data_IF_455060697259
#
_entry.id   IF_455060697259
#
_cell.length_a   1.000
_cell.length_b   1.000
_cell.length_c   1.000
_cell.angle_alpha   90.00
_cell.angle_beta   90.00
_cell.angle_gamma   90.00
#
_symmetry.space_group_name_H-M   'P 1'
#
loop_
_entity.id
_entity.type
_entity.pdbx_description
1 polymer ?
#
# COMPACT_ATOMS: atom_id res chain seq x y z
N UNK A 1 -11.01 -19.24 -59.52
CA UNK A 1 -12.04 -18.93 -58.36
C UNK A 1 -10.96 -19.35 -57.52
N UNK A 2 -10.58 -18.02 -56.80
CA UNK A 2 -9.43 -17.91 -55.73
C UNK A 2 -10.01 -18.22 -54.47
N UNK A 3 -10.58 -18.76 -53.40
CA UNK A 3 -10.77 -18.88 -52.58
C UNK A 3 -10.19 -17.89 -51.38
N UNK A 4 -10.65 -16.48 -51.18
CA UNK A 4 -10.52 -15.49 -49.87
C UNK A 4 -10.33 -16.69 -48.54
N UNK A 5 -9.62 -17.32 -47.77
CA UNK A 5 -9.80 -17.37 -46.44
C UNK A 5 -10.14 -16.54 -45.65
N UNK A 6 -11.31 -16.38 -44.30
CA UNK A 6 -11.35 -15.12 -43.49
C UNK A 6 -10.77 -14.68 -42.49
N UNK A 7 -9.46 -13.94 -42.84
CA UNK A 7 -8.58 -13.43 -41.45
C UNK A 7 -8.93 -12.91 -41.04
N UNK A 8 -10.18 -12.10 -40.76
CA UNK A 8 -10.89 -11.36 -39.53
C UNK A 8 -11.42 -12.70 -38.39
N UNK A 9 -11.58 -13.40 -38.57
CA UNK A 9 -12.22 -14.31 -37.88
C UNK A 9 -11.02 -15.44 -36.31
N UNK A 10 -9.95 -15.33 -37.00
CA UNK A 10 -8.75 -15.97 -36.48
C UNK A 10 -8.32 -14.61 -35.42
N UNK A 11 -8.17 -13.33 -35.55
CA UNK A 11 -7.72 -12.37 -35.20
C UNK A 11 -8.31 -11.75 -34.21
N UNK A 12 -9.99 -12.13 -34.45
CA UNK A 12 -10.96 -11.86 -33.33
C UNK A 12 -11.17 -13.49 -31.90
N UNK A 13 -10.56 -14.23 -32.74
CA UNK A 13 -10.37 -15.04 -32.15
C UNK A 13 -9.28 -14.98 -31.09
N UNK A 14 -8.15 -15.18 -31.04
CA UNK A 14 -7.19 -14.60 -30.51
C UNK A 14 -7.04 -14.12 -29.63
N UNK A 15 -7.89 -12.15 -29.79
CA UNK A 15 -8.24 -11.31 -29.03
C UNK A 15 -8.75 -11.76 -28.25
N UNK A 16 -9.91 -12.63 -28.21
CA UNK A 16 -10.45 -12.96 -27.00
C UNK A 16 -9.86 -13.65 -25.91
N UNK A 17 -9.33 -14.61 -26.31
CA UNK A 17 -8.31 -15.23 -25.91
C UNK A 17 -7.40 -15.18 -25.11
N UNK A 18 -6.86 -14.17 -25.59
CA UNK A 18 -5.53 -13.53 -24.85
C UNK A 18 -6.55 -12.92 -24.17
N UNK A 19 -7.54 -12.02 -23.71
CA UNK A 19 -8.31 -11.17 -22.99
C UNK A 19 -8.72 -12.29 -21.74
N UNK A 20 -9.34 -13.24 -21.83
CA UNK A 20 -9.66 -14.53 -20.71
C UNK A 20 -8.36 -14.99 -20.17
N UNK A 21 -7.60 -14.95 -20.67
CA UNK A 21 -6.19 -15.54 -20.34
C UNK A 21 -6.10 -14.54 -19.60
N UNK A 22 -5.90 -13.37 -18.95
CA UNK A 22 -5.14 -11.67 -18.46
C UNK A 22 -6.07 -11.91 -17.43
N UNK A 23 -7.64 -11.87 -18.08
CA UNK A 23 -8.42 -11.75 -16.71
C UNK A 23 -8.45 -12.91 -15.77
N UNK A 24 -8.20 -13.95 -15.81
CA UNK A 24 -7.73 -14.90 -15.01
C UNK A 24 -6.68 -15.21 -14.87
N UNK A 25 -5.38 -14.65 -14.67
CA UNK A 25 -4.31 -14.15 -14.51
C UNK A 25 -4.31 -13.44 -13.33
N UNK A 26 -5.21 -12.19 -13.63
CA UNK A 26 -5.49 -11.39 -12.77
C UNK A 26 -6.06 -11.51 -11.25
N UNK A 27 -7.74 -12.64 -11.47
CA UNK A 27 -8.35 -12.87 -11.13
C UNK A 27 -7.50 -13.96 -9.68
N UNK A 28 -6.46 -14.79 -10.62
CA UNK A 28 -5.35 -16.06 -10.16
C UNK A 28 -4.57 -14.94 -8.84
N UNK A 29 -4.04 -14.20 -9.34
CA UNK A 29 -2.95 -12.95 -8.57
C UNK A 29 -4.07 -12.40 -7.49
N UNK A 30 -5.46 -11.98 -7.19
CA UNK A 30 -6.06 -11.30 -6.60
C UNK A 30 -6.15 -12.21 -5.01
N UNK A 31 -6.56 -13.68 -5.66
CA UNK A 31 -6.69 -15.06 -4.82
C UNK A 31 -5.21 -14.89 -3.56
N UNK A 32 -4.02 -14.91 -4.49
CA UNK A 32 -2.91 -15.18 -3.88
C UNK A 32 -2.65 -14.18 -2.77
N UNK A 33 -2.94 -13.16 -3.15
CA UNK A 33 -2.39 -11.59 -2.54
C UNK A 33 -3.67 -11.55 -1.31
N UNK A 34 -4.92 -11.81 -1.16
CA UNK A 34 -5.71 -12.27 -0.53
C UNK A 34 -5.42 -13.21 0.25
N UNK A 35 -4.66 -14.72 -0.17
CA UNK A 35 -5.07 -15.59 0.96
C UNK A 35 -2.98 -15.03 1.71
N UNK A 36 -2.04 -14.46 0.82
CA UNK A 36 -1.19 -13.92 1.85
C UNK A 36 -1.38 -13.15 3.07
N UNK A 37 -2.26 -11.84 2.55
CA UNK A 37 -2.83 -11.00 3.83
C UNK A 37 -3.39 -11.85 4.58
N UNK A 38 -4.26 -12.87 4.53
CA UNK A 38 -4.56 -13.60 5.78
C UNK A 38 -4.14 -14.62 6.09
N UNK A 39 -3.15 -15.45 5.86
CA UNK A 39 -1.74 -15.67 6.18
C UNK A 39 -0.95 -14.87 7.62
N UNK A 40 -0.58 -13.75 6.95
CA UNK A 40 -0.05 -12.47 7.45
C UNK A 40 -0.83 -12.19 8.99
N UNK A 41 -2.11 -12.07 8.90
CA UNK A 41 -3.31 -11.53 9.71
C UNK A 41 -2.92 -12.35 10.50
N UNK A 42 -3.27 -13.94 10.29
CA UNK A 42 -3.58 -14.86 10.75
C UNK A 42 -2.35 -15.63 11.98
N UNK A 43 -1.59 -16.88 10.91
CA UNK A 43 -0.59 -17.69 11.24
C UNK A 43 0.80 -16.56 11.37
N UNK A 44 0.85 -15.46 11.11
CA UNK A 44 2.50 -15.08 11.30
C UNK A 44 3.46 -15.23 9.90
N UNK A 45 4.58 -14.54 9.93
CA UNK A 45 5.43 -14.53 8.98
C UNK A 45 6.47 -16.12 9.02
N UNK A 46 6.92 -16.86 10.19
CA UNK A 46 7.22 -17.75 9.63
C UNK A 46 7.11 -19.15 9.16
N UNK A 47 5.30 -18.65 9.19
CA UNK A 47 4.61 -19.94 8.30
C UNK A 47 4.45 -19.21 6.86
N UNK A 48 4.84 -18.23 6.43
CA UNK A 48 4.10 -17.65 5.49
C UNK A 48 5.35 -17.78 4.23
N UNK A 49 5.16 -18.81 3.41
CA UNK A 49 5.61 -19.45 2.06
C UNK A 49 5.10 -19.54 0.93
N UNK A 50 5.65 -19.57 -0.66
CA UNK A 50 4.77 -19.76 -1.25
C UNK A 50 4.03 -21.58 -1.46
N UNK A 51 4.86 -22.37 -0.42
CA UNK A 51 4.84 -23.46 -0.36
C UNK A 51 2.97 -23.50 0.67
N UNK A 52 2.92 -22.62 1.38
CA UNK A 52 1.69 -22.70 2.02
C UNK A 52 0.68 -21.62 1.59
N UNK A 53 1.00 -21.11 0.77
CA UNK A 53 0.39 -20.01 -0.57
C UNK A 53 -0.71 -21.07 -1.59
N UNK A 54 0.27 -21.81 -1.82
CA UNK A 54 -0.02 -22.89 -3.02
C UNK A 54 -0.77 -24.00 -1.82
N UNK A 55 -0.58 -24.57 -1.60
CA UNK A 55 -1.79 -24.92 -0.56
C UNK A 55 -3.31 -24.70 -0.57
N UNK A 56 -3.03 -23.13 0.37
CA UNK A 56 -4.61 -22.80 0.62
C UNK A 56 -5.25 -22.45 -0.67
N UNK A 57 -4.37 -21.86 -1.41
CA UNK A 57 -5.13 -21.58 -2.81
C UNK A 57 -5.56 -22.38 -4.11
N UNK A 58 -4.59 -23.55 -3.75
CA UNK A 58 -4.91 -24.88 -5.10
C UNK A 58 -4.09 -23.78 -5.87
N UNK A 59 -3.65 -22.71 -6.08
CA UNK A 59 -2.88 -22.08 -7.18
C UNK A 59 -1.11 -23.13 -6.53
N UNK A 60 -0.70 -23.73 -7.93
CA UNK A 60 0.03 -24.73 -8.46
C UNK A 60 1.65 -23.28 -7.60
N UNK A 61 2.58 -23.66 -6.88
CA UNK A 61 3.45 -23.10 -6.73
C UNK A 61 4.54 -22.76 -7.99
N UNK A 62 4.49 -23.53 -9.23
CA UNK A 62 5.07 -22.65 -10.35
C UNK A 62 4.21 -21.86 -11.06
N UNK A 63 2.86 -21.49 -10.42
CA UNK A 63 1.59 -20.62 -11.22
C UNK A 63 2.23 -19.04 -10.07
N UNK A 64 2.47 -19.14 -8.64
CA UNK A 64 2.91 -18.52 -7.66
C UNK A 64 4.06 -17.81 -8.16
N UNK A 65 5.18 -18.68 -8.54
CA UNK A 65 6.44 -18.00 -8.81
C UNK A 65 6.50 -17.27 -9.91
N UNK A 66 5.30 -18.01 -10.96
CA UNK A 66 5.84 -16.76 -12.53
C UNK A 66 4.99 -15.84 -12.07
N UNK A 67 3.88 -15.87 -11.28
CA UNK A 67 3.15 -14.40 -11.14
C UNK A 67 4.03 -13.43 -10.50
N UNK A 68 5.06 -14.07 -9.56
CA UNK A 68 5.45 -12.50 -8.72
C UNK A 68 7.39 -13.12 -8.23
N UNK A 69 7.27 -13.75 -8.80
CA UNK A 69 8.74 -14.52 -8.55
C UNK A 69 9.13 -14.75 -7.56
N UNK A 70 9.71 -13.82 -6.72
CA UNK A 70 10.28 -14.22 -5.44
C UNK A 70 9.21 -13.73 -4.34
N UNK A 71 9.38 -14.64 -2.72
CA UNK A 71 8.76 -13.81 -1.55
C UNK A 71 8.06 -12.43 -1.45
N UNK A 72 9.40 -11.68 -1.40
CA UNK A 72 10.00 -10.43 -2.10
C UNK A 72 8.85 -9.50 -2.49
N UNK A 73 9.08 -9.82 -4.09
CA UNK A 73 8.04 -9.28 -4.84
C UNK A 73 6.76 -9.83 -4.97
N UNK A 74 6.25 -10.47 -4.05
CA UNK A 74 4.69 -11.24 -3.81
C UNK A 74 4.46 -10.42 -2.49
N UNK A 75 5.26 -9.87 -1.95
CA UNK A 75 4.99 -8.70 -0.45
C UNK A 75 4.90 -7.18 -1.08
N UNK A 76 5.83 -7.17 -2.07
CA UNK A 76 5.59 -5.45 -2.34
C UNK A 76 3.98 -5.30 -3.30
N UNK A 77 3.79 -6.86 -4.17
CA UNK A 77 2.57 -6.48 -4.11
C UNK A 77 1.37 -6.59 -3.83
N UNK A 78 1.34 -7.23 -2.55
CA UNK A 78 0.46 -7.25 -1.67
C UNK A 78 0.81 -5.99 -0.67
N UNK A 79 1.57 -4.96 -0.83
CA UNK A 79 1.46 -3.80 -0.58
C UNK A 79 0.80 -2.93 -1.36
N UNK A 80 1.35 -3.10 -2.62
CA UNK A 80 0.83 -2.26 -3.75
C UNK A 80 -1.03 -2.11 -3.73
N UNK A 81 -1.08 -3.77 -3.49
CA UNK A 81 -2.54 -4.02 -3.96
C UNK A 81 -3.51 -3.18 -2.61
N UNK A 82 -3.16 -3.19 -1.29
CA UNK A 82 -3.28 -2.64 -0.15
C UNK A 82 -3.37 -0.94 -0.51
N UNK A 83 -2.70 -0.57 -1.13
CA UNK A 83 -2.41 1.30 -1.45
C UNK A 83 -3.28 1.27 -2.44
N UNK A 84 -3.53 0.33 -3.62
CA UNK A 84 -5.24 0.40 -4.10
C UNK A 84 -6.08 0.69 -3.81
N UNK A 85 -6.22 -0.04 -3.13
CA UNK A 85 -8.02 -0.67 -2.28
C UNK A 85 -8.23 0.29 -1.00
N UNK A 86 -7.40 0.91 -0.80
CA UNK A 86 -7.64 1.89 0.61
C UNK A 86 -6.98 3.44 0.49
N UNK A 87 -7.23 3.86 -0.65
CA UNK A 87 -7.58 5.21 -1.38
C UNK A 87 -6.16 5.92 -0.58
N UNK A 88 -4.88 5.21 -0.97
CA UNK A 88 -3.73 5.80 -1.47
C UNK A 88 -3.65 6.33 -3.33
N UNK A 89 -4.49 5.87 -3.53
CA UNK A 89 -4.69 6.34 -4.92
C UNK A 89 -5.21 8.03 -4.66
N UNK A 90 -6.40 8.16 -4.32
CA UNK A 90 -6.45 9.62 -3.80
C UNK A 90 -5.28 10.83 -3.24
N UNK A 91 -4.25 10.02 -3.06
CA UNK A 91 -3.02 10.73 -2.92
C UNK A 91 -2.34 11.97 -3.39
N UNK A 92 -2.92 11.57 -4.93
CA UNK A 92 -2.53 12.43 -6.30
C UNK A 92 -3.54 13.89 -6.14
N UNK A 93 -4.53 13.36 -6.21
CA UNK A 93 -5.79 14.51 -6.08
C UNK A 93 -5.58 15.30 -4.76
N UNK A 94 -5.32 14.62 -3.79
CA UNK A 94 -4.74 15.39 -2.66
C UNK A 94 -3.22 16.21 -3.12
N UNK A 95 -2.68 16.05 -3.36
CA UNK A 95 -1.46 16.86 -3.71
C UNK A 95 -1.15 17.76 -5.16
N UNK A 96 -2.43 17.57 -5.68
CA UNK A 96 -2.84 18.56 -6.57
C UNK A 96 -3.84 20.07 -5.87
N UNK A 97 -3.73 19.80 -5.14
CA UNK A 97 -4.54 20.94 -4.30
C UNK A 97 -4.29 22.52 -3.78
N UNK A 98 -4.34 23.49 -4.18
CA UNK A 98 -3.99 24.67 -4.40
C UNK A 98 -3.91 25.13 -2.31
N UNK A 99 -4.38 24.84 -2.12
CA UNK A 99 -4.68 25.21 -0.71
C UNK A 99 -4.18 24.03 0.63
N UNK A 100 -2.66 25.07 1.22
CA UNK A 100 -2.45 23.83 2.02
C UNK A 100 -2.74 23.93 2.93
N UNK A 101 -3.90 23.94 3.51
CA UNK A 101 -4.65 23.24 4.44
C UNK A 101 -5.37 22.59 4.17
N UNK A 102 -5.82 22.28 3.05
CA UNK A 102 -6.77 21.15 2.57
C UNK A 102 -5.82 19.93 2.16
N UNK A 103 -4.61 20.17 1.73
CA UNK A 103 -3.64 19.54 1.59
C UNK A 103 -3.25 18.33 2.25
N UNK A 104 -2.65 19.26 3.64
CA UNK A 104 -2.28 18.69 4.76
C UNK A 104 -3.61 17.65 5.74
N UNK A 105 -4.83 18.35 5.38
CA UNK A 105 -6.03 18.19 5.91
C UNK A 105 -6.22 16.40 5.27
N UNK A 106 -6.08 16.39 3.92
CA UNK A 106 -5.90 15.12 2.93
C UNK A 106 -5.09 14.48 3.22
N UNK A 107 -3.96 14.61 3.18
CA UNK A 107 -3.07 14.10 3.47
C UNK A 107 -2.61 13.00 4.78
N UNK A 108 -3.16 13.36 5.95
CA UNK A 108 -3.53 13.03 7.85
C UNK A 108 -4.19 11.89 6.95
N UNK A 109 -5.89 12.63 6.52
CA UNK A 109 -6.71 11.57 6.45
C UNK A 109 -6.34 10.33 5.58
N UNK A 110 -5.67 10.22 4.29
CA UNK A 110 -5.77 9.13 3.28
C UNK A 110 -4.76 8.34 4.43
N UNK A 111 -4.13 8.64 5.12
CA UNK A 111 -2.85 8.00 6.01
C UNK A 111 -3.69 7.44 7.02
N UNK A 112 -4.30 8.47 7.87
CA UNK A 112 -5.31 7.36 9.09
C UNK A 112 -5.89 6.86 8.55
N UNK A 113 -6.63 6.88 7.31
CA UNK A 113 -7.88 5.60 6.99
C UNK A 113 -7.02 4.42 6.23
N UNK A 114 -6.01 4.75 6.21
CA UNK A 114 -4.77 3.65 5.53
C UNK A 114 -4.55 2.68 6.62
N UNK A 115 -3.94 3.17 7.66
CA UNK A 115 -3.64 2.53 9.34
C UNK A 115 -4.50 1.66 9.74
N UNK A 116 -5.87 2.55 9.83
CA UNK A 116 -6.97 2.09 10.37
C UNK A 116 -7.36 0.51 9.82
N UNK A 117 -7.37 0.82 8.39
CA UNK A 117 -8.12 -0.41 7.72
C UNK A 117 -7.06 -1.67 7.34
N UNK A 118 -5.81 -1.69 7.75
CA UNK A 118 -4.93 -2.57 7.93
C UNK A 118 -3.93 -2.40 9.29
N UNK A 119 -5.09 -2.42 10.80
CA UNK A 119 -3.84 -2.21 11.32
C UNK A 119 -3.37 -3.61 12.26
N UNK A 120 -4.26 -4.85 11.96
CA UNK A 120 -3.43 -5.97 12.22
C UNK A 120 -1.97 -6.19 11.15
N UNK A 121 -2.63 -5.96 9.94
CA UNK A 121 -1.37 -6.70 9.40
C UNK A 121 -0.12 -5.64 9.78
N UNK A 122 -0.58 -4.47 9.79
CA UNK A 122 0.75 -3.50 9.56
C UNK A 122 1.53 -3.44 11.13
N UNK A 123 1.05 -3.97 12.42
CA UNK A 123 1.35 -4.45 13.57
C UNK A 123 2.30 -6.04 13.55
N UNK A 124 2.50 -6.67 12.55
CA UNK A 124 2.84 -7.95 12.21
C UNK A 124 4.03 -7.37 10.85
N UNK A 125 3.71 -6.56 10.35
CA UNK A 125 4.77 -6.45 9.19
C UNK A 125 6.11 -5.75 9.94
N UNK A 126 5.79 -4.21 11.24
CA UNK A 126 6.79 -3.98 11.48
C UNK A 126 7.34 -5.03 12.55
N UNK A 127 6.73 -5.93 12.48
CA UNK A 127 7.79 -7.03 13.83
C UNK A 127 8.60 -7.63 12.60
N UNK A 128 8.25 -7.88 11.32
CA UNK A 128 8.96 -8.73 10.46
C UNK A 128 9.98 -7.79 9.80
N UNK A 129 9.72 -6.73 10.13
CA UNK A 129 11.19 -5.98 9.58
C UNK A 129 11.82 -5.66 10.02
N UNK A 130 11.66 -5.95 11.35
CA UNK A 130 12.76 -5.75 12.29
C UNK A 130 13.35 -6.81 12.53
N UNK A 131 13.37 -7.87 12.09
CA UNK A 131 14.00 -9.54 11.95
C UNK A 131 14.28 -9.99 10.48
N UNK A 132 14.02 -9.10 9.29
CA UNK A 132 14.42 -9.55 8.24
C UNK A 132 14.34 -8.61 7.84
N UNK A 133 16.15 -8.10 7.20
CA UNK A 133 16.49 -7.16 6.60
C UNK A 133 16.11 -6.80 5.65
N UNK A 134 15.99 -7.55 4.20
CA UNK A 134 15.51 -7.72 3.09
C UNK A 134 13.91 -6.77 3.15
N UNK A 135 13.48 -7.60 3.88
CA UNK A 135 11.38 -6.95 4.51
C UNK A 135 12.12 -5.19 4.89
N UNK A 136 13.21 -5.10 5.66
CA UNK A 136 12.89 -3.93 6.47
C UNK A 136 12.98 -2.66 5.23
N UNK A 137 14.26 -3.26 4.49
CA UNK A 137 14.46 -2.01 3.21
C UNK A 137 13.20 -1.97 2.54
N UNK A 138 12.57 -2.61 1.87
CA UNK A 138 11.34 -2.84 1.51
C UNK A 138 9.96 -1.79 2.17
N UNK A 139 10.07 -1.76 3.69
CA UNK A 139 8.97 -0.93 4.41
C UNK A 139 9.69 0.51 4.29
N UNK A 140 11.54 0.29 4.46
CA UNK A 140 11.64 1.52 4.49
C UNK A 140 11.90 2.73 3.15
N UNK A 141 11.68 1.90 2.33
CA UNK A 141 11.43 2.83 0.47
C UNK A 141 10.18 3.22 0.49
N UNK A 142 9.30 2.66 1.12
CA UNK A 142 7.73 3.34 1.62
C UNK A 142 7.42 4.69 2.41
N UNK A 143 8.33 4.19 3.24
CA UNK A 143 8.38 5.43 4.26
C UNK A 143 9.19 6.44 3.78
N UNK A 144 9.90 6.81 2.50
CA UNK A 144 10.79 7.56 2.22
C UNK A 144 9.96 7.97 0.62
N UNK A 145 9.02 7.49 0.07
CA UNK A 145 7.47 8.40 -0.72
C UNK A 145 7.15 9.01 0.61
N UNK A 146 6.29 8.68 1.40
CA UNK A 146 5.79 9.22 2.36
C UNK A 146 6.32 10.46 2.57
N UNK A 147 7.90 10.80 3.49
CA UNK A 147 8.15 11.91 3.77
C UNK A 147 8.67 12.85 2.40
N UNK A 148 9.04 11.95 1.50
CA UNK A 148 8.80 12.81 0.05
C UNK A 148 7.95 13.85 -0.04
N UNK A 149 6.53 13.44 -0.04
CA UNK A 149 5.36 13.79 0.16
C UNK A 149 5.08 14.81 1.28
N UNK A 150 5.29 14.86 2.13
CA UNK A 150 5.55 15.40 3.44
C UNK A 150 6.58 16.51 3.19
N UNK A 151 7.48 16.40 3.19
CA UNK A 151 8.19 17.29 2.48
C UNK A 151 7.90 18.64 0.92
N UNK A 152 6.94 17.95 0.60
CA UNK A 152 6.26 19.08 -0.28
C UNK A 152 4.84 19.48 0.34
N UNK A 153 4.19 19.18 1.15
CA UNK A 153 3.57 19.78 1.94
C UNK A 153 4.05 20.88 2.70
N UNK A 154 5.11 20.43 3.95
CA UNK A 154 5.91 21.67 4.49
C UNK A 154 6.35 22.70 3.83
N UNK A 155 7.01 22.68 3.02
CA UNK A 155 7.54 23.72 1.57
C UNK A 155 6.24 24.80 1.33
N UNK A 156 4.82 24.66 1.50
CA UNK A 156 4.35 25.53 1.48
C UNK A 156 3.92 26.28 2.97
N UNK A 157 4.40 25.96 3.73
CA UNK A 157 3.98 26.78 4.95
C UNK A 157 5.78 27.30 5.87
N UNK A 158 6.79 26.75 5.48
CA UNK A 158 7.57 27.37 5.86
C UNK A 158 8.65 26.97 4.76
N UNK A 159 9.64 28.07 5.03
CA UNK A 159 11.30 27.87 4.08
C UNK A 159 12.48 27.72 5.43
N UNK A 160 13.78 27.71 4.63
CA UNK A 160 14.94 27.59 4.93
C UNK A 160 15.16 25.83 5.51
N UNK A 161 15.57 26.19 7.00
CA UNK A 161 16.09 25.07 7.71
C UNK A 161 14.64 24.52 8.18
N UNK A 162 13.72 25.45 8.96
CA UNK A 162 12.42 24.76 9.52
C UNK A 162 11.52 24.03 8.30
N UNK A 163 11.59 23.83 7.40
CA UNK A 163 10.92 22.68 6.50
C UNK A 163 11.77 21.41 6.90
N UNK A 164 12.91 21.16 7.28
CA UNK A 164 13.68 19.91 7.54
C UNK A 164 12.96 19.24 8.47
N UNK A 165 12.54 20.47 9.82
CA UNK A 165 12.02 19.59 10.87
C UNK A 165 10.43 19.63 10.73
N UNK A 166 10.14 20.44 10.05
CA UNK A 166 8.42 20.00 10.09
C UNK A 166 7.81 19.05 9.06
N UNK A 167 8.81 18.42 7.97
CA UNK A 167 9.05 17.85 7.24
C UNK A 167 8.99 16.40 8.52
N UNK A 168 10.60 16.46 9.01
CA UNK A 168 10.61 15.21 10.04
C UNK A 168 9.14 14.77 10.77
N UNK A 169 8.75 16.28 11.60
CA UNK A 169 7.60 15.94 12.64
C UNK A 169 6.36 15.36 12.17
N UNK A 170 5.97 15.82 10.69
CA UNK A 170 4.98 15.22 9.43
C UNK A 170 5.11 13.90 9.30
N UNK A 171 6.19 13.60 9.05
CA UNK A 171 6.36 12.08 8.66
C UNK A 171 6.24 11.34 10.05
N UNK A 172 6.62 11.31 11.53
CA UNK A 172 6.63 10.86 12.72
C UNK A 172 5.06 10.93 12.74
N UNK A 173 3.91 11.93 12.96
CA UNK A 173 2.62 12.39 13.37
C UNK A 173 1.67 11.75 12.20
N UNK A 174 2.25 11.32 10.76
CA UNK A 174 1.14 10.41 10.15
C UNK A 174 2.29 9.14 9.23
N UNK A 175 2.84 8.58 10.90
CA UNK A 175 3.68 7.03 10.60
C UNK A 175 2.44 6.22 10.94
N UNK A 176 2.65 4.68 10.64
CA UNK A 176 1.37 4.00 11.38
C UNK A 176 1.84 3.58 13.12
N UNK A 177 3.32 3.61 13.64
CA UNK A 177 3.51 3.33 14.94
C UNK A 177 2.46 4.79 15.75
N UNK A 178 2.91 6.15 15.12
CA UNK A 178 2.03 6.87 15.79
C UNK A 178 0.75 7.08 16.17
N UNK A 179 0.16 6.80 14.80
CA UNK A 179 -0.99 6.24 14.62
C UNK A 179 -1.18 5.02 15.22
N UNK A 180 -0.82 4.17 15.51
CA UNK A 180 -1.23 2.65 16.21
C UNK A 180 -1.42 2.87 17.50
N UNK A 181 -0.10 3.75 18.02
CA UNK A 181 -0.24 3.97 19.83
C UNK A 181 -1.58 5.23 20.08
N UNK A 182 -1.62 5.88 18.98
CA UNK A 182 -3.09 6.97 19.73
C UNK A 182 -4.79 6.51 19.23
N UNK A 183 -4.14 5.32 18.67
CA UNK A 183 -5.90 4.34 18.00
C UNK A 183 -6.06 3.40 18.75
N UNK A 184 -5.29 3.59 20.35
CA UNK A 184 -5.82 2.72 20.99
C UNK A 184 -6.69 3.15 22.80
N UNK A 185 -6.64 1.65 23.48
CA UNK A 185 -7.40 2.16 24.84
C UNK A 185 -8.92 2.92 24.76
N UNK A 186 -9.85 2.03 23.27
CA UNK A 186 -11.26 2.77 23.43
C UNK A 186 -11.27 4.21 22.15
N UNK A 187 -10.01 4.89 21.70
CA UNK A 187 -9.68 5.69 20.65
C UNK A 187 -10.60 5.31 19.36
N UNK A 188 -11.34 5.76 19.10
CA UNK A 188 -11.88 5.34 17.60
C UNK A 188 -10.86 5.86 16.06
N UNK A 189 -10.99 5.51 15.41
CA UNK A 189 -10.52 5.57 13.86
C UNK A 189 -10.36 7.41 13.82
N UNK A 190 -11.45 7.66 13.90
CA UNK A 190 -12.08 9.35 13.66
C UNK A 190 -11.41 10.25 14.66
N UNK A 191 -11.69 9.92 15.83
CA UNK A 191 -10.89 10.09 17.09
C UNK A 191 -9.19 10.72 16.90
N UNK A 192 -8.80 9.20 16.59
CA UNK A 192 -7.37 9.30 15.90
C UNK A 192 -6.91 10.01 14.97
N UNK A 193 -7.85 10.19 14.02
CA UNK A 193 -7.14 11.08 12.49
C UNK A 193 -7.06 12.59 13.09
N UNK A 194 -8.17 13.07 13.96
CA UNK A 194 -8.74 14.40 14.45
C UNK A 194 -7.60 14.74 16.01
N UNK A 195 -6.87 13.91 16.36
CA UNK A 195 -5.64 13.77 17.05
C UNK A 195 -4.49 13.85 16.43
N UNK A 196 -4.28 13.02 14.84
CA UNK A 196 -3.42 13.29 13.86
C UNK A 196 -3.16 14.93 13.74
N UNK A 197 -4.42 15.14 13.08
CA UNK A 197 -4.70 16.07 12.61
C UNK A 197 -4.10 17.47 12.81
N UNK A 198 -4.94 17.90 14.55
CA UNK A 198 -4.35 18.66 15.00
C UNK A 198 -2.81 18.75 15.54
N UNK A 199 -1.98 17.78 15.85
CA UNK A 199 -0.83 17.90 15.68
C UNK A 199 0.32 17.79 14.73
N UNK A 200 -0.48 17.53 13.78
CA UNK A 200 0.17 18.11 11.92
C UNK A 200 0.10 19.50 11.53
N UNK A 201 -1.37 20.09 11.87
CA UNK A 201 -1.18 21.29 11.91
C UNK A 201 -0.46 22.39 12.94
N UNK A 202 -0.31 21.90 14.41
CA UNK A 202 0.68 22.22 15.02
C UNK A 202 2.09 22.43 14.77
N UNK A 203 2.64 21.27 14.40
CA UNK A 203 3.98 20.99 12.91
C UNK A 203 4.32 21.94 12.27
N UNK A 204 3.34 22.47 11.48
CA UNK A 204 3.78 23.02 10.39
C UNK A 204 3.26 24.80 11.07
N UNK A 205 2.92 25.07 11.44
CA UNK A 205 2.17 26.76 11.79
C UNK A 205 3.30 27.15 12.80
N UNK A 206 3.96 26.09 13.75
CA UNK A 206 4.58 26.85 15.18
C UNK A 206 6.15 27.37 14.32
#
# INVERSE_FOLDING_TARGET
>A
MTEEQPVGKTEQRRSYELGKRLEQMDETRRTVLQAARAQLEGQGYKQFSMASLAADTGVTRQTIHNLFGTKQHLLEALFDSMAIHRGLEQMRSVMSLNDPSAMLEGFVRVFCAFWAANQVLFRRIHGIGAIDPDFGELIDARYERRRAAAGRITRKWKSGSDVMEATAALTALTSFEFYDATAQHGISASQAEAIVLKMALAAVTI
#
